data_IF_992461166884
#
_entry.id   IF_992461166884
#
_cell.length_a   1.000
_cell.length_b   1.000
_cell.length_c   1.000
_cell.angle_alpha   90.00
_cell.angle_beta   90.00
_cell.angle_gamma   90.00
#
_symmetry.space_group_name_H-M   'P 1'
#
loop_
_entity.id
_entity.type
_entity.pdbx_description
1 polymer ?
#
# COMPACT_ATOMS: atom_id res chain seq x y z
N UNK A 1 -10.45 9.13 14.31
CA UNK A 1 -9.83 10.06 14.47
C UNK A 1 -8.81 9.60 13.06
N UNK A 2 -8.48 10.80 12.22
CA UNK A 2 -7.78 10.82 11.14
C UNK A 2 -6.09 10.29 11.71
N UNK A 3 -5.54 8.77 10.94
CA UNK A 3 -4.38 8.77 11.06
C UNK A 3 -3.33 10.52 10.77
N UNK A 4 -2.30 10.55 11.55
CA UNK A 4 -1.46 11.49 11.08
C UNK A 4 -0.56 10.74 10.11
N UNK A 5 0.31 11.78 9.23
CA UNK A 5 1.07 11.33 8.49
C UNK A 5 2.53 10.15 8.77
N UNK A 6 2.85 10.46 10.23
CA UNK A 6 4.05 9.84 10.99
C UNK A 6 3.04 8.57 11.82
N UNK A 7 1.94 8.44 11.68
CA UNK A 7 1.73 7.04 12.11
C UNK A 7 1.66 6.14 10.94
N UNK A 8 0.51 7.18 9.89
CA UNK A 8 0.94 6.09 8.43
C UNK A 8 2.17 5.46 7.90
N UNK A 9 3.02 6.39 8.08
CA UNK A 9 4.18 6.14 8.03
C UNK A 9 4.93 5.22 8.21
N UNK A 10 4.96 4.86 9.68
CA UNK A 10 5.64 4.09 10.76
C UNK A 10 4.82 2.29 10.14
N UNK A 11 3.18 2.57 9.85
CA UNK A 11 2.68 1.39 9.74
C UNK A 11 3.20 0.94 8.39
N UNK A 12 3.03 2.11 6.78
CA UNK A 12 3.52 0.94 5.57
C UNK A 12 4.77 0.61 5.98
N UNK A 13 5.49 1.29 6.37
CA UNK A 13 7.26 0.72 6.33
C UNK A 13 7.22 -1.13 7.02
N UNK A 14 6.60 -0.93 8.33
CA UNK A 14 6.20 -2.64 9.15
C UNK A 14 5.25 -3.39 8.03
N UNK A 15 4.41 -2.80 7.29
CA UNK A 15 3.86 -3.96 6.74
C UNK A 15 4.32 -4.27 5.01
N UNK A 16 5.63 -3.82 5.35
CA UNK A 16 6.57 -4.44 4.08
C UNK A 16 6.14 -4.42 2.80
N UNK A 17 5.40 -3.30 2.03
CA UNK A 17 4.20 -4.02 0.50
C UNK A 17 5.67 -4.94 -0.42
N UNK A 18 6.90 -4.31 -0.59
CA UNK A 18 7.79 -4.92 -1.46
C UNK A 18 8.05 -6.59 -1.09
N UNK A 19 8.18 -6.75 0.38
CA UNK A 19 8.01 -7.77 1.01
C UNK A 19 6.93 -8.66 0.60
N UNK A 20 5.96 -8.42 0.58
CA UNK A 20 4.53 -9.11 0.34
C UNK A 20 4.30 -9.32 -0.84
N UNK A 21 4.75 -7.94 -2.00
CA UNK A 21 5.02 -8.42 -3.00
C UNK A 21 5.77 -9.73 -4.13
N UNK A 22 6.88 -9.68 -3.97
CA UNK A 22 7.42 -10.41 -3.53
C UNK A 22 6.90 -12.41 -3.23
N UNK A 23 6.37 -11.96 -2.20
CA UNK A 23 5.58 -13.35 -1.63
C UNK A 23 4.52 -13.91 -2.76
N UNK A 24 3.74 -12.63 -3.04
CA UNK A 24 2.57 -12.99 -3.93
C UNK A 24 3.01 -13.12 -5.40
N UNK A 25 4.23 -12.32 -6.13
CA UNK A 25 4.98 -13.24 -7.33
C UNK A 25 5.44 -14.53 -7.08
N UNK A 26 6.10 -15.06 -6.37
CA UNK A 26 6.33 -16.17 -6.25
C UNK A 26 5.13 -17.11 -5.81
N UNK A 27 3.85 -16.77 -5.02
CA UNK A 27 2.74 -17.69 -5.46
C UNK A 27 2.03 -18.16 -6.43
N UNK A 28 1.89 -17.02 -7.08
CA UNK A 28 1.61 -16.35 -8.54
C UNK A 28 2.34 -17.41 -9.44
N UNK A 29 3.61 -17.79 -9.58
CA UNK A 29 4.62 -18.23 -10.23
C UNK A 29 4.09 -20.05 -9.85
N UNK A 30 4.04 -20.16 -8.37
CA UNK A 30 3.70 -21.87 -7.94
C UNK A 30 2.19 -21.86 -8.84
N UNK A 31 1.44 -20.84 -8.80
CA UNK A 31 0.00 -21.19 -8.83
C UNK A 31 -0.17 -21.84 -10.34
N UNK A 32 0.76 -20.81 -11.23
CA UNK A 32 0.82 -21.40 -12.55
C UNK A 32 1.25 -22.67 -13.18
N UNK A 33 2.27 -23.27 -12.56
CA UNK A 33 2.64 -24.32 -12.49
C UNK A 33 1.93 -25.62 -11.92
N UNK A 34 0.93 -25.55 -10.78
CA UNK A 34 -0.39 -26.38 -9.85
C UNK A 34 -1.29 -26.47 -11.11
N UNK A 35 -1.89 -25.28 -12.22
CA UNK A 35 -2.60 -25.33 -12.95
C UNK A 35 -2.04 -26.31 -13.97
N UNK A 36 -1.32 -26.05 -14.45
CA UNK A 36 -0.99 -27.04 -15.58
C UNK A 36 -0.59 -28.28 -15.22
N UNK A 37 -0.25 -28.81 -13.61
CA UNK A 37 -0.15 -29.96 -13.69
C UNK A 37 -1.63 -30.50 -13.02
N UNK A 38 -2.38 -29.88 -12.18
CA UNK A 38 -3.96 -30.14 -12.22
C UNK A 38 -4.98 -30.60 -13.67
N UNK A 39 -4.30 -29.87 -14.47
CA UNK A 39 -5.16 -29.81 -15.69
C UNK A 39 -5.17 -31.38 -15.98
N UNK A 40 -3.51 -31.13 -16.62
CA UNK A 40 -2.64 -33.03 -16.98
C UNK A 40 -3.22 -34.20 -15.83
N UNK A 41 -3.17 -34.28 -14.75
CA UNK A 41 -3.83 -35.38 -14.10
C UNK A 41 -5.16 -35.26 -14.09
N UNK A 42 -5.87 -34.17 -14.31
CA UNK A 42 -7.62 -34.33 -14.93
C UNK A 42 -7.73 -35.02 -16.19
N UNK A 43 -6.92 -35.14 -17.08
CA UNK A 43 -6.81 -35.55 -18.46
C UNK A 43 -6.30 -36.77 -18.39
N UNK A 44 -5.27 -37.35 -17.21
CA UNK A 44 -4.99 -38.69 -17.20
C UNK A 44 -6.31 -39.57 -16.57
N UNK A 45 -6.54 -39.00 -15.70
CA UNK A 45 -8.24 -39.47 -14.55
C UNK A 45 -9.05 -39.96 -15.93
N UNK A 46 -9.43 -38.75 -16.64
CA UNK A 46 -10.45 -39.48 -17.88
C UNK A 46 -10.13 -40.97 -18.54
N UNK A 47 -8.67 -40.47 -18.81
CA UNK A 47 -7.83 -41.87 -20.27
C UNK A 47 -8.39 -42.67 -19.33
N UNK A 48 -7.92 -43.00 -17.94
CA UNK A 48 -8.02 -44.00 -17.01
C UNK A 48 -9.43 -44.55 -16.88
N UNK A 49 -10.08 -43.48 -16.78
CA UNK A 49 -11.89 -44.49 -16.13
C UNK A 49 -12.19 -44.57 -17.57
N UNK A 50 -11.88 -43.66 -18.92
CA UNK A 50 -12.15 -44.70 -20.60
C UNK A 50 -11.79 -45.85 -20.46
N UNK A 51 -10.52 -45.97 -20.42
CA UNK A 51 -9.42 -47.38 -20.27
C UNK A 51 -10.33 -48.37 -19.46
N UNK A 52 -10.74 -48.14 -18.07
CA UNK A 52 -11.03 -48.99 -17.02
C UNK A 52 -12.64 -49.31 -17.37
N UNK A 53 -13.59 -48.80 -18.45
CA UNK A 53 -14.18 -48.78 -18.75
C UNK A 53 -14.62 -49.86 -19.91
N UNK A 54 -13.80 -49.54 -20.67
CA UNK A 54 -13.53 -50.57 -22.37
C UNK A 54 -12.92 -51.72 -21.68
N UNK A 55 -12.63 -52.18 -20.76
CA UNK A 55 -11.55 -53.30 -20.49
C UNK A 55 -12.33 -53.99 -19.08
N UNK A 56 -13.73 -53.38 -18.85
CA UNK A 56 -14.26 -54.09 -17.61
C UNK A 56 -15.34 -55.14 -18.32
N UNK A 57 -15.37 -56.28 -17.58
CA UNK A 57 -16.87 -56.69 -17.96
C UNK A 57 -18.59 -56.03 -17.49
N UNK A 58 -19.04 -55.83 -18.28
CA UNK A 58 -20.57 -55.54 -18.15
C UNK A 58 -21.50 -55.36 -17.06
N UNK A 59 -20.95 -56.42 -16.46
CA UNK A 59 -21.82 -56.85 -15.01
C UNK A 59 -20.92 -55.69 -13.80
N UNK A 60 -19.85 -56.00 -13.90
CA UNK A 60 -18.41 -55.12 -13.08
C UNK A 60 -19.02 -53.69 -13.40
N UNK A 61 -19.02 -53.34 -14.61
CA UNK A 61 -18.88 -52.35 -15.40
C UNK A 61 -20.36 -51.60 -14.74
N UNK A 62 -21.57 -51.96 -14.68
CA UNK A 62 -22.87 -51.78 -14.09
C UNK A 62 -23.08 -51.41 -12.50
N UNK A 63 -21.92 -52.10 -11.85
CA UNK A 63 -21.96 -51.85 -10.02
C UNK A 63 -21.09 -50.99 -9.99
N UNK A 64 -19.65 -50.44 -11.09
CA UNK A 64 -19.25 -49.57 -10.71
C UNK A 64 -19.10 -47.88 -11.22
N UNK A 65 -20.11 -48.11 -12.03
CA UNK A 65 -20.98 -46.69 -12.98
C UNK A 65 -21.30 -45.60 -12.32
N UNK A 66 -22.03 -45.96 -10.95
CA UNK A 66 -22.51 -44.97 -10.10
C UNK A 66 -21.04 -44.13 -9.40
N UNK A 67 -20.55 -45.12 -8.95
CA UNK A 67 -19.13 -44.64 -8.02
C UNK A 67 -18.03 -43.62 -8.84
N UNK A 68 -17.93 -44.35 -10.25
CA UNK A 68 -17.07 -43.36 -11.35
C UNK A 68 -18.12 -41.91 -11.27
N UNK A 69 -19.04 -42.00 -11.29
CA UNK A 69 -19.77 -40.82 -11.72
C UNK A 69 -20.04 -39.98 -10.68
N UNK A 70 -20.14 -40.54 -9.51
CA UNK A 70 -19.34 -39.88 -8.41
C UNK A 70 -18.48 -39.34 -8.14
N UNK A 71 -17.19 -39.52 -8.17
CA UNK A 71 -15.68 -39.18 -8.61
C UNK A 71 -15.87 -38.11 -9.18
N UNK A 72 -16.64 -38.23 -10.34
CA UNK A 72 -16.06 -37.66 -11.12
C UNK A 72 -17.10 -35.97 -10.74
N UNK A 73 -17.78 -36.52 -10.60
CA UNK A 73 -19.12 -35.20 -10.04
C UNK A 73 -18.51 -34.50 -8.75
N UNK A 74 -17.43 -35.13 -7.60
CA UNK A 74 -16.98 -34.19 -6.66
C UNK A 74 -15.61 -34.05 -7.16
N UNK A 75 -14.91 -34.31 -8.57
CA UNK A 75 -13.21 -34.18 -9.46
C UNK A 75 -13.82 -32.50 -10.07
N UNK A 76 -14.61 -32.54 -10.52
CA UNK A 76 -15.38 -31.43 -11.37
C UNK A 76 -16.07 -30.31 -10.60
N UNK A 77 -16.29 -29.98 -9.52
CA UNK A 77 -17.12 -29.68 -8.40
C UNK A 77 -15.52 -29.09 -7.43
N UNK A 78 -14.81 -30.10 -6.78
CA UNK A 78 -13.15 -29.59 -6.41
C UNK A 78 -12.83 -28.60 -7.68
N UNK A 79 -12.47 -29.14 -8.92
CA UNK A 79 -11.76 -27.90 -9.79
C UNK A 79 -12.27 -27.07 -10.32
N UNK A 80 -13.72 -27.01 -10.31
CA UNK A 80 -14.43 -25.45 -10.35
C UNK A 80 -14.37 -24.30 -8.99
N UNK A 81 -14.14 -25.10 -7.60
CA UNK A 81 -13.78 -24.21 -6.91
C UNK A 81 -12.32 -23.58 -6.76
N UNK A 82 -11.76 -24.79 -7.03
CA UNK A 82 -10.05 -24.23 -7.27
C UNK A 82 -10.23 -23.25 -8.30
N UNK A 83 -10.13 -23.10 -9.26
CA UNK A 83 -10.18 -22.12 -10.37
C UNK A 83 -10.40 -21.05 -9.99
N UNK A 84 -11.85 -21.23 -9.00
CA UNK A 84 -12.43 -19.93 -8.73
C UNK A 84 -11.90 -19.12 -7.53
N UNK A 85 -10.88 -19.81 -6.78
CA UNK A 85 -9.99 -19.48 -5.48
C UNK A 85 -9.11 -18.88 -6.50
N UNK A 86 -7.77 -19.47 -7.60
CA UNK A 86 -7.30 -19.36 -8.31
C UNK A 86 -7.38 -17.86 -8.98
N UNK A 87 -9.02 -17.45 -9.55
CA UNK A 87 -9.21 -16.23 -10.26
C UNK A 87 -9.16 -15.66 -8.81
N UNK A 88 -9.91 -15.36 -7.81
CA UNK A 88 -9.54 -14.23 -6.81
C UNK A 88 -8.52 -13.72 -6.57
N UNK A 89 -7.80 -14.70 -6.65
CA UNK A 89 -6.32 -14.63 -5.62
C UNK A 89 -5.31 -14.33 -6.77
N UNK A 90 -5.87 -14.08 -8.44
CA UNK A 90 -4.82 -13.57 -9.21
C UNK A 90 -5.37 -12.14 -9.69
N UNK A 91 -6.92 -12.49 -9.86
CA UNK A 91 -7.60 -10.82 -9.43
C UNK A 91 -6.85 -9.80 -8.46
N UNK A 92 -6.44 -9.56 -6.74
CA UNK A 92 -5.96 -9.29 -5.91
C UNK A 92 -4.74 -8.90 -6.08
N UNK A 93 -4.03 -9.50 -6.69
CA UNK A 93 -2.56 -9.89 -7.30
C UNK A 93 -2.07 -8.98 -7.90
N UNK A 94 -2.85 -8.65 -9.02
CA UNK A 94 -2.88 -7.98 -10.54
C UNK A 94 -2.97 -6.39 -9.94
N UNK A 95 -3.74 -6.12 -8.86
CA UNK A 95 -4.13 -5.14 -8.57
C UNK A 95 -3.01 -4.42 -7.49
N UNK A 96 -2.25 -5.33 -6.72
CA UNK A 96 -1.50 -5.09 -5.90
C UNK A 96 0.33 -5.56 -5.99
N UNK A 97 0.58 -5.48 -7.05
CA UNK A 97 1.86 -5.69 -7.67
C UNK A 97 2.66 -4.84 -8.03
N UNK A 98 1.74 -3.97 -8.92
CA UNK A 98 1.88 -2.42 -9.71
C UNK A 98 1.90 -1.14 -9.12
N UNK A 99 1.15 -1.80 -7.52
CA UNK A 99 0.90 -0.49 -6.55
C UNK A 99 2.59 0.11 -5.91
N UNK A 100 2.89 1.08 -6.46
CA UNK A 100 4.15 2.09 -6.09
C UNK A 100 4.28 2.15 -4.55
N UNK A 101 5.12 2.06 -3.88
CA UNK A 101 5.15 1.98 -2.08
C UNK A 101 4.97 3.42 -1.81
N UNK A 102 4.16 3.72 -1.14
CA UNK A 102 3.59 5.25 -0.05
C UNK A 102 4.82 5.38 0.63
N UNK A 103 5.69 4.58 1.10
CA UNK A 103 6.69 4.83 2.56
C UNK A 103 7.35 6.04 2.04
N UNK A 104 7.89 6.26 0.88
CA UNK A 104 8.72 7.25 0.29
C UNK A 104 8.02 8.52 0.52
N UNK A 105 7.00 8.75 -0.44
CA UNK A 105 6.22 9.44 -0.28
C UNK A 105 5.50 10.16 1.27
N UNK A 106 5.42 8.95 1.84
CA UNK A 106 4.82 9.59 3.57
C UNK A 106 6.05 9.96 4.33
N UNK A 107 7.56 9.67 4.03
CA UNK A 107 8.65 10.31 4.39
C UNK A 107 8.97 11.56 4.17
N UNK A 108 8.50 11.95 2.71
CA UNK A 108 8.51 13.77 2.09
C UNK A 108 7.65 14.21 3.07
N UNK A 109 6.46 13.51 2.75
CA UNK A 109 5.32 14.34 3.74
C UNK A 109 5.81 14.88 5.02
N UNK A 110 6.21 14.10 5.81
CA UNK A 110 6.69 13.74 7.31
C UNK A 110 7.79 15.07 7.60
N UNK A 111 8.79 15.28 6.58
CA UNK A 111 9.55 16.08 6.51
C UNK A 111 9.25 16.99 6.15
N UNK A 112 8.51 17.94 5.19
CA UNK A 112 7.77 19.07 4.51
C UNK A 112 6.61 19.70 5.74
N UNK A 113 6.14 18.55 6.67
CA UNK A 113 5.41 19.23 8.01
C UNK A 113 6.62 19.59 8.74
N UNK A 114 7.51 18.77 8.72
CA UNK A 114 8.15 19.48 10.00
C UNK A 114 8.95 20.89 9.34
N UNK A 115 8.96 21.08 7.91
CA UNK A 115 9.86 21.91 7.07
C UNK A 115 8.41 23.70 7.83
N UNK A 116 7.26 23.34 7.44
CA UNK A 116 6.70 23.81 7.47
C UNK A 116 6.30 24.53 8.52
N UNK A 117 6.25 23.80 10.07
CA UNK A 117 6.61 23.94 11.29
C UNK A 117 7.53 25.50 11.36
N UNK A 118 8.49 24.48 11.05
CA UNK A 118 10.10 25.57 10.96
C UNK A 118 9.96 27.13 10.56
N UNK A 119 9.57 27.03 9.26
CA UNK A 119 9.06 28.20 8.61
C UNK A 119 7.97 29.24 9.79
N UNK A 120 7.15 28.92 9.86
CA UNK A 120 6.34 29.73 10.81
C UNK A 120 6.83 29.96 11.86
N UNK A 121 7.64 29.31 12.38
CA UNK A 121 7.99 29.83 13.72
C UNK A 121 9.28 30.61 13.34
N UNK A 122 9.91 30.65 12.55
CA UNK A 122 11.07 31.70 11.57
C UNK A 122 10.19 32.77 11.42
N UNK A 123 9.10 33.36 10.45
CA UNK A 123 8.29 34.03 10.58
C UNK A 123 7.44 34.72 11.36
N UNK A 124 7.02 34.10 12.74
CA UNK A 124 6.93 34.65 13.81
C UNK A 124 7.40 35.61 14.49
N UNK A 125 8.80 34.94 14.26
CA UNK A 125 10.06 35.61 15.11
C UNK A 125 10.31 36.69 13.95
N UNK A 126 10.51 36.76 13.07
CA UNK A 126 10.97 37.66 12.12
C UNK A 126 10.13 39.16 12.57
N UNK A 127 8.56 38.91 12.37
CA UNK A 127 7.84 39.11 12.78
C UNK A 127 7.94 40.29 13.48
N UNK A 128 8.12 39.80 15.01
CA UNK A 128 8.22 40.25 16.11
C UNK A 128 9.55 41.02 16.16
N UNK A 129 10.37 40.62 15.52
CA UNK A 129 11.95 41.57 15.49
C UNK A 129 11.89 42.95 14.47
N UNK A 130 10.46 42.68 13.43
CA UNK A 130 10.53 43.98 13.17
C UNK A 130 9.67 45.01 13.11
N UNK A 131 8.83 44.22 14.24
CA UNK A 131 8.08 45.40 15.18
C UNK A 131 8.83 45.93 16.28
N UNK A 132 10.06 45.17 17.07
CA UNK A 132 10.61 45.96 18.04
C UNK A 132 11.77 47.13 17.48
N UNK A 133 12.41 46.39 16.19
CA UNK A 133 13.20 47.48 15.26
C UNK A 133 12.86 49.04 15.21
N UNK A 134 10.99 49.05 14.90
CA UNK A 134 10.34 49.95 14.30
C UNK A 134 9.89 50.33 15.73
N UNK A 135 9.88 50.02 17.02
CA UNK A 135 9.61 50.71 17.95
C UNK A 135 11.17 51.68 18.21
N UNK A 136 11.72 50.88 18.69
CA UNK A 136 13.74 51.00 18.83
C UNK A 136 13.84 52.22 18.28
N UNK A 137 13.64 52.15 16.73
CA UNK A 137 13.77 53.35 15.51
C UNK A 137 12.29 54.50 15.62
N UNK A 138 11.35 54.36 16.40
CA UNK A 138 10.53 55.32 16.70
C UNK A 138 10.96 56.31 18.16
N UNK A 139 11.34 55.56 19.29
CA UNK A 139 11.86 56.05 20.45
C UNK A 139 13.04 56.63 20.04
N UNK A 140 14.43 56.46 19.38
CA UNK A 140 15.35 57.06 19.00
C UNK A 140 15.24 58.45 18.22
N UNK A 141 14.01 58.51 17.42
CA UNK A 141 13.50 59.51 16.36
C UNK A 141 12.92 60.57 17.50
N UNK A 142 12.07 60.20 18.63
CA UNK A 142 11.54 60.96 19.64
C UNK A 142 12.68 61.56 20.37
N UNK A 143 13.98 60.76 20.92
CA UNK A 143 15.01 61.45 21.56
C UNK A 143 15.64 61.95 21.14
N UNK A 144 16.21 62.31 19.62
CA UNK A 144 16.73 62.78 18.32
C UNK A 144 15.81 64.18 18.87
N UNK A 145 14.63 64.20 18.33
CA UNK A 145 13.72 65.79 18.12
C UNK A 145 14.15 66.20 19.80
N UNK A 146 13.45 65.90 21.02
CA UNK A 146 13.57 66.26 21.95
C UNK A 146 14.98 66.73 22.31
N UNK A 147 16.06 66.16 21.95
CA UNK A 147 17.23 66.85 22.39
C UNK A 147 18.03 68.19 21.04
N UNK A 148 17.39 67.95 20.10
CA UNK A 148 17.45 68.78 18.61
C UNK A 148 16.98 70.34 19.55
N UNK A 149 15.51 69.93 19.83
CA UNK A 149 14.33 71.27 20.52
C UNK A 149 14.96 71.79 21.74
N UNK A 150 15.58 71.38 22.58
CA UNK A 150 16.11 71.47 23.69
C UNK A 150 17.29 72.92 23.41
N UNK A 151 18.27 72.10 22.32
CA UNK A 151 19.31 73.08 21.93
C UNK A 151 18.64 74.48 21.19
N UNK A 152 17.61 74.23 20.58
CA UNK A 152 17.29 75.96 20.15
C UNK A 152 16.56 76.68 20.64
N UNK A 153 16.00 75.82 22.20
CA UNK A 153 15.22 77.08 23.21
C UNK A 153 16.04 77.56 24.07
N UNK A 154 17.43 77.62 24.50
CA UNK A 154 18.92 78.29 25.00
C UNK A 154 18.98 79.05 24.33
N UNK A 155 18.89 80.45 24.15
CA UNK A 155 19.79 81.35 23.79
C UNK A 155 20.10 82.28 25.03
N UNK A 156 21.52 82.34 24.80
CA UNK A 156 22.39 82.82 25.80
C UNK A 156 22.10 84.39 26.67
#
# INVERSE_FOLDING_TARGET
MAANVGSMFQYWKRFDLQQLQRELDATATVLANRQDESEQSRKRLIEQSREFKKNTPEDLRKQVAPLLKSFQGEIDALSKRSKEAEAAFLNVYKRLIDVPDPVPALDLGQQLQLKVQRLHDIETENQKLRETLEEYNKERQKQHTQTTGRKTQRPG
#
